data_IF_769451595119
#
_entry.id   IF_769451595119
#
_cell.length_a   1.000
_cell.length_b   1.000
_cell.length_c   1.000
_cell.angle_alpha   90.00
_cell.angle_beta   90.00
_cell.angle_gamma   90.00
#
_symmetry.space_group_name_H-M   'P 1'
#
loop_
_entity.id
_entity.type
_entity.pdbx_description
1 polymer ?
#
# COMPACT_ATOMS: atom_id res chain seq x y z
N UNK A 1 10.58 15.49 -9.89
CA UNK A 1 8.76 15.54 -9.97
C UNK A 1 8.32 16.02 -11.18
N UNK A 2 7.44 15.33 -12.19
CA UNK A 2 7.42 16.00 -13.31
C UNK A 2 5.83 17.38 -13.18
N UNK A 3 5.79 18.00 -13.94
CA UNK A 3 4.87 18.80 -13.86
C UNK A 3 3.25 18.43 -13.79
N UNK A 4 2.16 18.94 -13.27
CA UNK A 4 1.12 18.42 -13.56
C UNK A 4 0.29 18.49 -14.83
N UNK A 5 0.01 16.94 -15.94
CA UNK A 5 -0.66 17.43 -16.75
C UNK A 5 -1.79 18.40 -17.41
N UNK A 6 -1.91 18.84 -18.39
CA UNK A 6 -2.69 20.23 -18.89
C UNK A 6 -4.04 19.40 -18.72
N UNK A 7 -4.99 20.93 -19.44
CA UNK A 7 -6.32 20.28 -19.17
C UNK A 7 -6.64 19.78 -20.43
N UNK A 8 -6.56 19.28 -21.32
CA UNK A 8 -6.77 18.26 -22.90
C UNK A 8 -6.29 16.49 -22.27
N UNK A 9 -5.57 16.68 -21.88
CA UNK A 9 -4.95 14.88 -21.15
C UNK A 9 -5.98 14.69 -19.98
N UNK A 10 -6.50 15.25 -18.82
CA UNK A 10 -7.38 15.07 -17.87
C UNK A 10 -8.74 14.97 -18.28
N UNK A 11 -9.61 15.61 -18.97
CA UNK A 11 -10.95 15.01 -18.97
C UNK A 11 -10.99 13.78 -19.80
N UNK A 12 -10.33 13.05 -20.07
CA UNK A 12 -10.60 11.90 -20.64
C UNK A 12 -9.68 10.59 -18.92
N UNK A 13 -9.02 11.56 -18.01
CA UNK A 13 -8.39 10.40 -16.66
C UNK A 13 -9.78 10.84 -15.58
N UNK A 14 -10.27 11.80 -15.11
CA UNK A 14 -11.23 12.23 -14.38
C UNK A 14 -12.81 12.05 -14.72
N UNK A 15 -13.67 10.83 -14.24
CA UNK A 15 -15.04 10.53 -14.93
C UNK A 15 -15.78 11.48 -13.71
N UNK A 16 -14.93 11.52 -12.82
CA UNK A 16 -16.04 12.96 -11.94
C UNK A 16 -15.90 14.29 -12.09
N UNK A 17 -16.70 15.10 -12.07
CA UNK A 17 -16.97 16.44 -12.33
C UNK A 17 -16.14 17.18 -11.26
N UNK A 18 -16.41 16.80 -9.80
CA UNK A 18 -15.72 17.17 -8.63
C UNK A 18 -14.45 16.85 -8.17
N UNK A 19 -13.79 16.01 -9.02
CA UNK A 19 -12.19 15.52 -9.26
C UNK A 19 -11.53 16.53 -10.03
N UNK A 20 -12.40 16.51 -11.47
CA UNK A 20 -12.12 17.51 -12.28
C UNK A 20 -11.73 19.34 -11.81
N UNK A 21 -12.77 19.65 -11.15
CA UNK A 21 -12.97 21.05 -10.05
C UNK A 21 -11.64 21.14 -9.72
N UNK A 22 -11.21 20.24 -8.65
CA UNK A 22 -10.71 20.38 -7.31
C UNK A 22 -8.89 20.32 -8.32
N UNK A 23 -9.05 19.09 -9.27
CA UNK A 23 -7.60 19.00 -9.81
C UNK A 23 -7.48 20.49 -10.39
N UNK A 24 -8.26 21.68 -11.09
CA UNK A 24 -7.98 22.63 -11.72
C UNK A 24 -8.05 23.16 -10.83
N UNK A 25 -8.44 23.45 -9.36
CA UNK A 25 -7.87 24.83 -8.47
C UNK A 25 -6.44 24.09 -8.11
N UNK A 26 -6.04 23.15 -7.80
CA UNK A 26 -4.87 22.37 -7.34
C UNK A 26 -3.53 23.11 -8.86
N UNK A 27 -3.90 22.89 -9.75
CA UNK A 27 -3.02 23.78 -11.51
C UNK A 27 -3.28 25.26 -11.27
N UNK A 28 -3.94 25.84 -11.25
CA UNK A 28 -3.76 26.93 -11.26
C UNK A 28 -2.71 27.50 -9.64
N UNK A 29 -3.59 26.60 -8.44
CA UNK A 29 -2.35 26.87 -7.19
C UNK A 29 -0.99 26.41 -8.17
N UNK A 30 -0.65 25.57 -8.63
CA UNK A 30 0.93 25.19 -8.77
C UNK A 30 1.13 26.14 -9.58
N UNK A 31 0.06 27.03 -10.96
CA UNK A 31 1.07 27.78 -11.76
C UNK A 31 1.21 29.53 -11.35
N UNK A 32 0.67 29.56 -9.79
CA UNK A 32 0.86 30.53 -9.16
C UNK A 32 2.13 30.60 -8.41
N UNK A 33 2.64 29.54 -7.72
CA UNK A 33 3.38 28.97 -7.14
C UNK A 33 5.12 29.09 -7.80
N UNK A 34 4.58 28.83 -9.15
CA UNK A 34 5.84 29.30 -9.87
C UNK A 34 6.68 30.08 -9.73
N UNK A 35 6.19 31.18 -9.24
CA UNK A 35 6.86 32.58 -9.10
C UNK A 35 7.43 32.58 -8.08
N UNK A 36 6.89 32.02 -7.05
CA UNK A 36 7.44 31.69 -5.63
C UNK A 36 8.85 31.58 -5.17
N UNK A 37 9.58 31.97 -4.57
CA UNK A 37 10.88 31.85 -4.16
C UNK A 37 10.99 30.04 -3.22
N UNK A 38 10.49 29.62 -3.21
CA UNK A 38 9.94 28.22 -2.09
C UNK A 38 9.42 27.20 -3.03
N UNK A 39 10.14 26.34 -3.84
CA UNK A 39 9.89 25.59 -4.65
C UNK A 39 9.30 24.22 -3.97
N UNK A 40 9.33 24.35 -2.48
CA UNK A 40 8.60 23.00 -1.78
C UNK A 40 7.02 23.33 -1.48
N UNK A 41 6.67 24.22 -2.44
CA UNK A 41 5.34 24.32 -1.94
C UNK A 41 4.64 24.05 -3.78
N UNK A 42 5.47 24.44 -4.73
CA UNK A 42 5.34 23.60 -5.73
C UNK A 42 5.01 21.50 -5.86
N UNK A 43 5.94 21.39 -4.74
CA UNK A 43 6.16 20.04 -4.61
C UNK A 43 4.96 19.38 -3.72
N UNK A 44 4.16 20.48 -3.01
CA UNK A 44 3.04 20.26 -2.19
C UNK A 44 1.77 19.73 -2.78
N UNK A 45 1.58 21.14 -3.62
CA UNK A 45 0.60 21.58 -4.88
C UNK A 45 0.94 19.91 -6.09
N UNK A 46 2.00 19.68 -6.85
CA UNK A 46 2.22 18.36 -7.33
C UNK A 46 1.76 17.06 -6.78
N UNK A 47 1.98 17.02 -5.63
CA UNK A 47 1.69 15.97 -4.58
C UNK A 47 -0.13 15.81 -4.63
N UNK A 48 -0.76 16.78 -4.48
CA UNK A 48 -2.27 16.77 -4.11
C UNK A 48 -2.80 16.37 -5.63
N UNK A 49 -2.38 17.28 -6.55
CA UNK A 49 -2.81 16.77 -8.04
C UNK A 49 -2.61 15.33 -8.75
N UNK A 50 -1.43 14.67 -8.03
CA UNK A 50 -0.97 13.31 -8.63
C UNK A 50 -1.92 12.62 -7.77
N UNK A 51 -2.37 12.97 -6.23
CA UNK A 51 -2.92 12.18 -5.77
C UNK A 51 -4.79 12.11 -6.23
N UNK A 52 -5.26 13.13 -6.66
CA UNK A 52 -6.16 13.52 -7.36
C UNK A 52 -6.29 12.50 -8.92
N UNK A 53 -5.53 12.49 -9.39
CA UNK A 53 -5.37 11.28 -10.55
C UNK A 53 -5.00 10.52 -10.20
N UNK A 54 -4.09 10.01 -9.48
CA UNK A 54 -3.43 8.64 -9.73
C UNK A 54 -3.71 8.17 -7.84
N UNK A 55 -4.54 8.62 -7.41
CA UNK A 55 -4.92 7.85 -5.96
C UNK A 55 -5.14 6.58 -5.85
N UNK A 56 -5.00 5.63 -5.07
CA UNK A 56 -5.15 4.36 -5.28
C UNK A 56 -6.03 3.33 -5.12
N UNK A 57 -7.36 4.24 -4.80
CA UNK A 57 -8.85 3.45 -4.33
C UNK A 57 -9.57 4.90 -5.13
N UNK A 58 -10.56 4.83 -5.26
CA UNK A 58 -11.59 5.67 -5.54
C UNK A 58 -11.84 6.45 -4.21
N UNK A 59 -12.07 5.58 -3.24
CA UNK A 59 -12.24 6.92 -1.96
C UNK A 59 -10.76 7.28 -1.52
N UNK A 60 -9.26 7.20 -1.40
CA UNK A 60 -8.79 7.96 -1.17
C UNK A 60 -8.79 9.32 -2.24
N UNK A 61 -8.92 9.14 -3.84
CA UNK A 61 -8.48 10.56 -4.27
C UNK A 61 -10.04 11.08 -3.83
N UNK A 62 -11.32 10.68 -3.51
CA UNK A 62 -12.23 11.36 -2.68
C UNK A 62 -11.94 12.20 -1.66
N UNK A 63 -11.43 11.35 -0.69
CA UNK A 63 -11.57 11.78 0.47
C UNK A 63 -9.57 13.50 0.22
N UNK A 64 -9.05 13.04 -0.72
CA UNK A 64 -8.22 14.21 -1.18
C UNK A 64 -8.92 15.74 -1.68
N UNK A 65 -9.95 15.09 -2.58
CA UNK A 65 -10.25 15.92 -2.94
C UNK A 65 -11.33 16.84 -2.45
N UNK A 66 -12.45 16.12 -1.42
CA UNK A 66 -12.98 16.86 -0.43
C UNK A 66 -12.16 17.72 0.64
N UNK A 67 -10.43 17.26 1.00
CA UNK A 67 -10.10 18.10 1.41
C UNK A 67 -9.29 19.04 1.08
N UNK A 68 -9.37 18.76 -0.75
CA UNK A 68 -8.64 20.43 -1.22
C UNK A 68 -10.05 21.31 -0.96
N UNK A 69 -11.56 20.99 -1.46
CA UNK A 69 -12.63 21.15 -1.53
C UNK A 69 -12.79 22.20 -0.18
N UNK A 70 -12.77 21.75 0.83
CA UNK A 70 -13.13 22.20 2.48
C UNK A 70 -11.96 23.77 2.53
N UNK A 71 -11.03 23.77 1.68
CA UNK A 71 -9.97 24.75 2.39
C UNK A 71 -10.71 26.11 1.24
N UNK A 72 -11.08 26.90 2.62
CA UNK A 72 -11.25 28.40 2.53
C UNK A 72 -10.16 29.35 2.04
N UNK A 73 -8.89 28.96 2.17
CA UNK A 73 -7.97 29.95 1.96
C UNK A 73 -6.61 29.24 1.46
N UNK A 74 -6.38 30.32 0.02
CA UNK A 74 -4.96 29.76 -0.61
C UNK A 74 -3.79 28.59 0.52
N UNK A 75 -3.40 29.20 1.62
CA UNK A 75 -2.65 28.75 2.25
C UNK A 75 -2.89 27.09 2.35
N UNK A 76 -4.53 26.98 2.91
CA UNK A 76 -5.09 25.62 3.78
C UNK A 76 -4.59 24.26 3.04
N UNK A 77 -4.64 23.96 1.45
CA UNK A 77 -4.35 22.91 0.35
C UNK A 77 -2.66 22.73 0.48
N UNK A 78 -2.05 23.87 0.76
CA UNK A 78 -0.48 23.43 0.80
C UNK A 78 -0.33 22.86 2.12
N UNK A 79 -0.90 23.06 3.21
CA UNK A 79 -1.01 22.01 4.59
C UNK A 79 -1.22 21.04 4.45
N UNK A 80 -2.00 20.53 3.52
CA UNK A 80 -2.50 19.18 3.08
C UNK A 80 -1.33 18.69 2.46
N UNK A 81 -1.63 18.67 1.28
CA UNK A 81 0.41 18.57 0.39
C UNK A 81 1.73 18.27 1.09
N UNK A 82 1.56 19.41 2.30
CA UNK A 82 2.87 19.08 3.05
C UNK A 82 2.66 17.84 3.91
N UNK A 83 1.51 17.73 4.33
CA UNK A 83 1.24 16.64 5.38
C UNK A 83 1.51 15.00 4.57
N UNK A 84 0.71 15.17 3.29
CA UNK A 84 1.43 14.01 2.56
C UNK A 84 2.15 13.84 2.13
N UNK A 85 3.10 14.70 1.65
CA UNK A 85 4.88 15.07 1.64
C UNK A 85 5.26 14.05 2.79
N UNK A 86 4.98 14.53 3.94
CA UNK A 86 5.73 13.95 4.96
C UNK A 86 4.94 12.27 5.31
N UNK A 87 3.78 12.32 4.84
CA UNK A 87 3.42 10.11 4.87
C UNK A 87 4.51 10.23 3.97
N UNK A 88 4.55 10.86 2.88
CA UNK A 88 5.54 9.89 1.80
C UNK A 88 7.02 9.52 1.87
N UNK A 89 7.39 10.61 2.71
CA UNK A 89 8.66 10.48 3.53
C UNK A 89 8.28 9.26 4.38
N UNK A 90 7.61 9.30 5.59
CA UNK A 90 7.46 8.30 6.71
C UNK A 90 7.44 6.97 5.82
N UNK A 91 6.30 6.77 4.66
CA UNK A 91 6.16 5.23 4.39
C UNK A 91 7.76 4.89 3.79
N UNK A 92 8.46 5.56 3.47
CA UNK A 92 9.56 5.27 2.74
C UNK A 92 10.93 5.03 3.67
N UNK A 93 10.46 5.60 5.33
CA UNK A 93 11.69 5.60 5.70
C UNK A 93 11.49 4.00 6.85
N UNK A 94 10.26 3.51 6.64
CA UNK A 94 9.49 2.69 7.09
C UNK A 94 9.35 1.17 6.44
N UNK A 95 10.65 1.07 5.67
CA UNK A 95 11.05 0.25 4.67
C UNK A 95 12.13 -0.75 5.16
N UNK A 96 12.40 -0.28 7.10
CA UNK A 96 13.62 -1.27 7.10
C UNK A 96 13.21 -1.12 9.11
N UNK A 97 12.30 -1.08 9.40
CA UNK A 97 12.31 -1.20 11.20
C UNK A 97 11.91 -2.41 11.35
N UNK A 98 12.44 -3.37 11.64
CA UNK A 98 11.88 -4.41 12.38
C UNK A 98 11.55 -4.11 14.02
N UNK A 99 10.74 -3.25 14.23
CA UNK A 99 10.54 -3.17 15.62
C UNK A 99 9.31 -4.02 16.07
N UNK A 100 8.93 -5.13 16.91
CA UNK A 100 8.13 -5.57 17.84
C UNK A 100 7.60 -4.37 18.42
N UNK A 101 6.20 -3.99 18.30
CA UNK A 101 5.11 -3.46 18.96
C UNK A 101 4.12 -4.96 19.52
N UNK A 102 4.43 -5.08 20.62
CA UNK A 102 3.81 -5.60 22.00
C UNK A 102 2.80 -4.66 22.03
N UNK A 103 1.53 -4.93 21.73
CA UNK A 103 0.51 -4.21 22.35
C UNK A 103 -0.97 -4.39 22.05
N UNK A 104 -1.37 -5.82 22.86
CA UNK A 104 -2.66 -6.22 22.75
C UNK A 104 -4.09 -5.49 22.45
N UNK A 105 -4.33 -5.81 21.17
CA UNK A 105 -5.82 -5.63 21.25
C UNK A 105 -6.46 -7.24 20.64
N UNK A 106 -6.95 -7.92 22.01
CA UNK A 106 -8.25 -8.80 21.36
C UNK A 106 -9.03 -7.93 21.01
N UNK A 107 -10.02 -8.97 19.43
CA UNK A 107 -10.73 -9.11 19.44
C UNK A 107 -11.54 -10.16 18.04
N UNK A 108 -11.45 -11.05 18.77
CA UNK A 108 -12.77 -11.93 17.99
C UNK A 108 -12.67 -11.86 16.58
N UNK A 109 -12.39 -12.94 15.72
CA UNK A 109 -12.95 -13.73 14.87
C UNK A 109 -13.37 -15.64 14.90
N UNK A 110 -14.85 -15.50 14.56
CA UNK A 110 -15.26 -16.80 15.13
C UNK A 110 -14.86 -18.52 14.95
N UNK A 111 -15.52 -19.15 15.17
CA UNK A 111 -15.27 -20.54 15.36
C UNK A 111 -15.24 -21.22 13.94
N UNK A 112 -13.49 -21.91 13.68
CA UNK A 112 -13.66 -22.81 12.87
C UNK A 112 -13.16 -23.76 13.46
N UNK A 113 -13.88 -24.81 13.68
CA UNK A 113 -13.35 -26.16 13.79
C UNK A 113 -12.30 -26.90 12.78
N UNK A 114 -11.46 -26.33 12.99
CA UNK A 114 -9.96 -26.66 12.20
C UNK A 114 -8.90 -27.14 13.15
N UNK A 115 -8.78 -28.51 13.48
CA UNK A 115 -7.50 -28.70 14.17
C UNK A 115 -6.47 -27.88 13.96
N UNK A 116 -5.85 -27.05 15.06
CA UNK A 116 -5.02 -26.55 14.75
C UNK A 116 -3.93 -27.15 15.30
N UNK A 117 -2.66 -27.12 15.05
CA UNK A 117 -1.23 -27.45 15.49
C UNK A 117 -0.99 -27.20 16.94
N UNK A 118 -1.05 -27.82 17.43
CA UNK A 118 -0.96 -27.70 18.96
C UNK A 118 0.38 -27.02 18.65
N UNK A 119 1.52 -26.93 18.56
CA UNK A 119 2.82 -26.87 18.66
C UNK A 119 2.60 -24.76 18.56
N UNK A 120 3.65 -24.12 18.96
CA UNK A 120 3.69 -23.05 18.25
C UNK A 120 5.23 -23.20 17.63
N UNK A 121 4.78 -22.63 16.40
CA UNK A 121 5.98 -22.72 15.59
C UNK A 121 7.34 -21.76 16.33
N UNK A 122 7.97 -22.58 15.98
CA UNK A 122 9.19 -22.20 16.86
C UNK A 122 9.88 -20.60 16.13
N UNK A 123 9.98 -19.77 16.61
CA UNK A 123 10.47 -18.44 15.92
C UNK A 123 11.95 -18.74 15.15
N UNK A 124 11.64 -18.54 14.03
CA UNK A 124 12.50 -18.72 12.87
C UNK A 124 13.81 -18.15 12.96
N UNK A 125 14.97 -19.09 13.25
CA UNK A 125 16.01 -19.20 13.40
C UNK A 125 17.13 -18.16 12.17
N UNK A 126 16.59 -19.00 10.80
CA UNK A 126 17.24 -18.69 9.79
C UNK A 126 15.87 -18.01 8.59
N UNK A 127 16.52 -17.26 7.66
CA UNK A 127 15.78 -17.04 6.78
C UNK A 127 14.82 -17.87 5.66
N UNK A 128 15.60 -18.90 5.61
CA UNK A 128 15.04 -20.13 5.46
C UNK A 128 13.98 -20.50 5.61
N UNK A 129 13.94 -20.85 6.67
CA UNK A 129 12.84 -21.41 8.22
C UNK A 129 11.54 -20.02 7.94
N UNK A 130 12.11 -18.92 8.23
CA UNK A 130 11.15 -18.27 8.02
C UNK A 130 10.38 -17.83 6.40
N UNK A 131 10.93 -18.43 5.34
CA UNK A 131 10.30 -18.49 4.30
C UNK A 131 9.49 -19.47 4.06
N UNK A 132 9.73 -20.83 4.65
CA UNK A 132 9.22 -21.88 4.64
C UNK A 132 7.84 -21.73 5.44
N UNK A 133 7.83 -21.43 6.91
CA UNK A 133 7.07 -21.03 7.56
C UNK A 133 5.74 -19.80 6.70
N UNK A 134 6.45 -19.15 6.14
CA UNK A 134 5.15 -18.55 5.36
C UNK A 134 4.57 -18.60 4.04
N UNK A 135 5.33 -19.99 3.69
CA UNK A 135 4.71 -20.38 2.35
C UNK A 135 3.76 -22.21 3.21
N UNK A 136 4.05 -22.18 4.36
CA UNK A 136 2.97 -23.07 4.63
C UNK A 136 1.54 -22.26 5.42
N UNK A 137 1.85 -20.87 6.14
CA UNK A 137 1.10 -20.08 6.70
C UNK A 137 -0.02 -19.37 5.09
N UNK A 138 0.93 -19.28 4.24
CA UNK A 138 -0.60 -18.96 3.13
C UNK A 138 -0.44 -19.81 1.67
N UNK A 139 -0.92 -21.19 2.02
CA UNK A 139 -0.67 -22.19 1.30
C UNK A 139 -0.07 -21.96 0.24
N UNK A 140 1.35 -22.00 -0.25
CA UNK A 140 2.56 -21.13 -1.14
C UNK A 140 1.79 -20.47 -2.59
N UNK A 141 0.20 -19.95 -1.27
CA UNK A 141 0.12 -18.49 -2.68
C UNK A 141 0.34 -17.14 -2.30
N UNK A 142 0.54 -15.98 -3.04
CA UNK A 142 0.46 -15.21 -2.38
C UNK A 142 -0.17 -13.94 -2.04
N UNK A 143 -0.67 -13.61 -0.79
CA UNK A 143 -1.50 -12.59 -0.30
C UNK A 143 -1.59 -11.59 -0.69
N UNK A 144 -0.85 -11.51 -1.76
CA UNK A 144 -1.39 -9.73 -2.67
C UNK A 144 -1.76 -10.21 -4.02
N UNK A 145 -1.31 -10.47 -4.24
CA UNK A 145 -1.51 -11.18 -5.95
C UNK A 145 -2.46 -12.85 -6.05
N UNK A 146 -2.53 -13.97 -5.00
CA UNK A 146 -3.09 -14.99 -5.05
C UNK A 146 -2.59 -15.65 -6.00
N UNK A 147 -1.46 -15.46 -6.69
CA UNK A 147 -0.46 -16.63 -7.40
C UNK A 147 0.02 -18.01 -6.79
N UNK A 148 -0.04 -18.83 -7.18
CA UNK A 148 0.93 -19.96 -6.65
C UNK A 148 2.27 -19.45 -6.71
N UNK A 149 3.32 -19.60 -5.81
CA UNK A 149 4.35 -20.28 -6.17
C UNK A 149 4.68 -22.08 -6.63
N UNK A 150 4.53 -21.92 -8.09
CA UNK A 150 4.34 -23.78 -8.52
C UNK A 150 5.73 -24.47 -7.96
N UNK A 151 6.67 -24.13 -8.15
CA UNK A 151 7.79 -24.55 -7.01
C UNK A 151 7.94 -25.48 -6.04
N UNK A 152 7.75 -24.25 -5.57
CA UNK A 152 7.33 -24.63 -4.08
C UNK A 152 6.16 -25.93 -3.86
N UNK A 153 5.22 -25.73 -4.56
CA UNK A 153 3.80 -26.64 -4.49
C UNK A 153 4.54 -28.39 -5.12
N UNK A 154 5.15 -28.32 -6.16
CA UNK A 154 5.62 -29.23 -6.25
C UNK A 154 6.78 -29.96 -5.45
N UNK A 155 7.74 -28.89 -4.68
CA UNK A 155 8.61 -29.54 -4.05
C UNK A 155 7.91 -30.31 -2.44
N UNK A 156 7.02 -29.69 -2.30
CA UNK A 156 6.31 -30.72 -1.12
C UNK A 156 5.38 -31.60 -1.58
N UNK A 157 5.03 -31.74 -3.06
CA UNK A 157 3.94 -32.71 -3.33
C UNK A 157 5.02 -33.95 -3.72
N UNK A 158 6.18 -33.72 -3.83
CA UNK A 158 7.65 -34.74 -4.24
C UNK A 158 7.98 -35.21 -3.05
N UNK A 159 7.81 -34.43 -1.60
CA UNK A 159 8.31 -34.85 -0.39
C UNK A 159 7.21 -36.08 0.12
N UNK A 160 5.93 -35.33 0.14
CA UNK A 160 4.77 -36.46 0.52
C UNK A 160 4.85 -37.70 -0.39
N UNK A 161 5.01 -37.68 -1.56
CA UNK A 161 5.41 -38.88 -2.50
C UNK A 161 6.25 -39.80 -2.00
N UNK A 162 7.67 -39.04 -1.27
CA UNK A 162 8.63 -39.82 -1.12
C UNK A 162 9.12 -40.51 0.31
N UNK A 163 7.98 -39.61 1.07
CA UNK A 163 7.44 -40.11 2.35
C UNK A 163 6.52 -41.45 2.60
N UNK A 164 5.64 -41.83 1.28
CA UNK A 164 4.68 -42.72 1.08
C UNK A 164 5.04 -43.76 0.88
N UNK A 165 6.56 -43.63 0.02
CA UNK A 165 7.08 -44.87 -0.73
C UNK A 165 8.47 -45.53 0.39
N UNK A 166 8.57 -44.62 1.60
CA UNK A 166 9.56 -45.20 2.43
C UNK A 166 9.20 -45.87 3.72
N UNK A 167 7.99 -46.51 3.66
CA UNK A 167 7.58 -47.42 4.49
C UNK A 167 7.21 -48.57 4.22
N UNK A 168 7.94 -49.27 3.70
CA UNK A 168 7.95 -50.69 3.53
C UNK A 168 9.38 -51.10 3.83
N UNK A 169 9.93 -51.99 4.69
CA UNK A 169 11.02 -52.35 5.50
C UNK A 169 11.38 -52.20 6.22
N UNK A 170 11.37 -52.24 7.85
CA UNK A 170 11.95 -52.26 8.82
C UNK A 170 10.91 -52.76 9.90
#
# INVERSE_FOLDING_TARGET
MASLPKHQDIILLLENPTQSYAYFTILALETSLLKDPDDRRVIFARILGYLILYGHSSFARQVVVHEVLSCEDEGTPLDAGKFYYILALVSQTTGSFSTQSSSSSSDIWEDSDGVLPEDPVEFPQSHSDAKQNALIRDPFRCIVIGIYDLTSVRKSLDLEKKSSNGSAIG
#
